data_IF_952531815582
#
_entry.id   IF_952531815582
#
_cell.length_a   1.000
_cell.length_b   1.000
_cell.length_c   1.000
_cell.angle_alpha   90.00
_cell.angle_beta   90.00
_cell.angle_gamma   90.00
#
_symmetry.space_group_name_H-M   'P 1'
#
loop_
_entity.id
_entity.type
_entity.pdbx_description
1 polymer ?
#
# COMPACT_ATOMS: atom_id res chain seq x y z
N UNK A 1 9.86 -8.84 12.98
CA UNK A 1 8.50 -8.94 14.04
C UNK A 1 8.00 -7.78 12.53
N UNK A 2 8.64 -6.85 12.32
CA UNK A 2 8.24 -5.75 11.48
C UNK A 2 7.63 -6.37 10.29
N UNK A 3 8.28 -7.28 9.70
CA UNK A 3 7.85 -7.79 8.15
C UNK A 3 6.65 -8.70 8.18
N UNK A 4 6.48 -9.48 9.75
CA UNK A 4 5.54 -10.31 9.67
C UNK A 4 4.72 -9.23 10.12
N UNK A 5 4.36 -8.40 11.03
CA UNK A 5 3.54 -7.40 10.82
C UNK A 5 2.59 -6.77 9.91
N UNK A 6 3.50 -6.39 8.88
CA UNK A 6 3.38 -5.65 7.62
C UNK A 6 2.63 -6.63 6.99
N UNK A 7 3.27 -8.42 6.61
CA UNK A 7 2.94 -9.31 6.12
C UNK A 7 1.26 -9.43 6.63
N UNK A 8 0.85 -9.63 8.02
CA UNK A 8 -0.33 -9.89 8.55
C UNK A 8 -1.53 -9.15 8.35
N UNK A 9 -1.03 -7.62 8.14
CA UNK A 9 -1.89 -6.61 7.71
C UNK A 9 -2.49 -6.35 6.44
N UNK A 10 -1.73 -7.07 5.24
CA UNK A 10 -1.79 -7.39 4.38
C UNK A 10 -2.87 -8.35 3.94
N UNK A 11 -2.67 -9.56 4.25
CA UNK A 11 -3.53 -10.72 4.63
C UNK A 11 -4.50 -10.83 5.53
N UNK A 12 -4.92 -9.97 6.01
CA UNK A 12 -6.00 -9.32 6.45
C UNK A 12 -7.42 -8.52 5.81
N UNK A 13 -6.51 -7.70 4.99
CA UNK A 13 -7.17 -6.61 3.88
C UNK A 13 -7.64 -7.50 2.84
N UNK A 14 -6.54 -8.42 2.43
CA UNK A 14 -6.51 -9.15 1.26
C UNK A 14 -7.73 -10.40 1.51
N UNK A 15 -7.85 -10.88 2.59
CA UNK A 15 -8.78 -11.76 3.29
C UNK A 15 -9.86 -11.50 2.85
N UNK A 16 -10.40 -9.59 3.39
CA UNK A 16 -11.84 -9.18 3.34
C UNK A 16 -11.92 -8.92 1.88
N UNK A 17 -11.26 -8.31 1.58
CA UNK A 17 -12.00 -7.99 0.06
C UNK A 17 -11.52 -8.79 -1.41
N UNK A 18 -10.73 -9.69 -1.32
CA UNK A 18 -10.54 -10.84 -2.12
C UNK A 18 -11.94 -11.70 -2.49
N UNK A 19 -12.65 -12.42 -1.08
CA UNK A 19 -13.65 -13.21 -1.59
C UNK A 19 -14.69 -12.42 -2.45
N UNK A 20 -14.80 -11.46 -1.77
CA UNK A 20 -16.10 -10.68 -2.92
C UNK A 20 -15.91 -9.86 -3.96
N UNK A 21 -14.53 -9.82 -4.51
CA UNK A 21 -14.55 -9.71 -6.09
C UNK A 21 -14.18 -10.60 -6.90
N UNK A 22 -14.09 -12.04 -6.04
CA UNK A 22 -14.12 -13.22 -6.76
C UNK A 22 -15.63 -13.57 -7.05
N UNK A 23 -16.31 -13.65 -5.91
CA UNK A 23 -17.56 -14.01 -5.74
C UNK A 23 -18.31 -13.26 -6.87
N UNK A 24 -18.45 -11.91 -7.19
CA UNK A 24 -18.78 -11.05 -8.09
C UNK A 24 -18.48 -11.23 -9.16
N UNK A 25 -17.83 -11.59 -9.60
CA UNK A 25 -16.91 -12.56 -11.18
C UNK A 25 -16.26 -11.31 -12.04
N UNK A 26 -15.86 -9.91 -11.00
CA UNK A 26 -15.20 -9.04 -11.72
C UNK A 26 -14.05 -9.43 -11.51
N UNK A 27 -13.62 -10.36 -12.80
CA UNK A 27 -12.21 -10.25 -13.26
C UNK A 27 -11.36 -9.22 -13.44
N UNK A 28 -11.35 -8.28 -14.33
CA UNK A 28 -11.22 -7.23 -14.65
C UNK A 28 -10.96 -6.01 -13.53
N UNK A 29 -11.52 -5.98 -12.78
CA UNK A 29 -11.43 -5.28 -11.63
C UNK A 29 -10.98 -5.60 -10.36
N UNK A 30 -10.96 -7.39 -10.02
CA UNK A 30 -9.73 -8.30 -9.33
C UNK A 30 -8.31 -8.12 -9.60
N UNK A 31 -8.22 -7.71 -10.96
CA UNK A 31 -6.87 -7.81 -12.05
C UNK A 31 -6.11 -6.51 -11.80
N UNK A 32 -6.48 -5.47 -12.17
CA UNK A 32 -6.22 -4.25 -11.67
C UNK A 32 -6.17 -4.22 -9.65
N UNK A 33 -7.23 -4.25 -9.00
CA UNK A 33 -6.84 -4.63 -7.61
C UNK A 33 -5.84 -5.20 -6.93
N UNK A 34 -5.69 -6.20 -7.37
CA UNK A 34 -4.52 -7.55 -7.41
C UNK A 34 -3.16 -6.63 -7.66
N UNK A 35 -3.34 -5.75 -9.13
CA UNK A 35 -1.82 -4.90 -9.23
C UNK A 35 -1.33 -3.31 -8.43
N UNK A 36 -2.51 -2.99 -8.51
CA UNK A 36 -2.41 -2.17 -7.36
C UNK A 36 -1.70 -2.73 -5.81
N UNK A 37 -2.55 -3.66 -5.51
CA UNK A 37 -2.29 -4.56 -4.29
C UNK A 37 -0.75 -4.73 -4.05
N UNK A 38 -0.10 -5.69 -4.88
CA UNK A 38 1.16 -5.59 -4.79
C UNK A 38 2.18 -4.61 -4.94
N UNK A 39 1.82 -3.61 -5.76
CA UNK A 39 2.48 -2.60 -5.66
C UNK A 39 3.02 -2.10 -4.70
N UNK A 40 1.71 -1.67 -3.81
CA UNK A 40 1.79 -1.06 -2.42
C UNK A 40 1.97 -2.12 -0.98
N UNK A 41 1.76 -3.12 -1.70
CA UNK A 41 2.92 -4.20 -0.62
C UNK A 41 4.25 -3.75 -0.68
N UNK A 42 4.67 -4.08 -1.89
CA UNK A 42 6.35 -3.97 -1.94
C UNK A 42 6.40 -2.60 -1.74
N UNK A 43 5.62 -1.54 -1.77
CA UNK A 43 6.20 -0.22 -1.63
C UNK A 43 5.99 -0.25 0.50
N UNK A 44 5.41 -0.92 0.70
CA UNK A 44 5.51 -0.97 2.39
C UNK A 44 6.58 -1.63 2.95
N UNK A 45 7.19 -3.01 1.74
CA UNK A 45 8.21 -3.85 2.45
C UNK A 45 9.62 -2.78 2.60
N UNK A 46 9.78 -2.35 1.11
CA UNK A 46 10.43 -1.24 0.87
C UNK A 46 10.73 -0.04 2.37
N UNK A 47 9.79 0.02 1.94
CA UNK A 47 10.01 1.38 3.43
C UNK A 47 9.73 0.70 4.96
N UNK A 48 9.94 -0.70 5.22
CA UNK A 48 9.95 -1.56 6.51
C UNK A 48 11.71 -2.26 6.54
N UNK A 49 12.37 -2.18 4.83
CA UNK A 49 13.40 -2.56 4.69
C UNK A 49 13.91 -1.63 5.17
N UNK A 50 13.76 0.11 4.41
CA UNK A 50 15.02 0.92 4.54
C UNK A 50 15.05 1.18 6.38
N UNK A 51 14.63 0.64 7.48
CA UNK A 51 14.63 0.41 8.47
C UNK A 51 14.34 1.76 9.35
N UNK A 52 14.44 3.11 8.68
CA UNK A 52 13.74 4.37 8.96
C UNK A 52 12.17 4.33 8.63
N UNK A 53 11.62 4.20 9.97
CA UNK A 53 10.74 4.18 10.58
C UNK A 53 10.50 5.68 10.69
N UNK A 54 10.71 6.49 9.85
CA UNK A 54 10.48 7.88 9.56
C UNK A 54 9.01 7.85 9.11
N UNK A 55 8.03 8.09 10.14
CA UNK A 55 6.48 8.37 9.81
C UNK A 55 5.82 8.56 8.49
N UNK A 56 4.86 7.34 8.34
CA UNK A 56 4.13 7.42 6.79
C UNK A 56 4.08 8.09 6.34
N UNK A 57 3.77 9.58 7.22
CA UNK A 57 3.47 11.05 6.47
C UNK A 57 5.03 11.23 5.85
N UNK A 58 6.51 10.83 6.06
CA UNK A 58 7.54 11.51 4.92
C UNK A 58 7.65 10.20 4.03
N UNK A 59 7.04 8.89 3.75
CA UNK A 59 7.20 8.30 3.02
C UNK A 59 6.48 9.04 1.86
N UNK A 60 5.11 9.16 2.67
CA UNK A 60 4.05 9.85 1.09
C UNK A 60 3.78 11.16 0.89
N UNK A 61 5.13 11.43 1.19
CA UNK A 61 5.43 12.94 1.38
C UNK A 61 5.69 13.57 -0.77
N UNK A 62 7.19 12.75 -0.87
CA UNK A 62 7.31 12.66 -1.96
C UNK A 62 6.15 12.45 -3.24
N UNK A 63 5.35 11.19 -2.75
CA UNK A 63 4.22 10.92 -3.84
C UNK A 63 3.69 11.94 -3.87
N UNK A 64 3.24 12.68 -3.00
CA UNK A 64 2.64 14.12 -3.03
C UNK A 64 3.31 15.39 -3.47
N UNK A 65 4.33 15.28 -3.12
CA UNK A 65 5.29 16.14 -4.04
C UNK A 65 5.51 16.12 -5.27
N UNK A 66 5.77 14.86 -5.76
CA UNK A 66 6.50 14.49 -7.19
C UNK A 66 5.31 14.29 -8.15
N UNK A 67 4.16 13.55 -8.00
CA UNK A 67 3.27 12.87 -8.63
C UNK A 67 2.01 14.79 -8.63
N UNK A 68 1.56 14.90 -7.24
CA UNK A 68 0.51 15.91 -7.19
C UNK A 68 0.73 17.51 -7.02
N UNK A 69 2.34 17.39 -7.17
CA UNK A 69 2.64 18.57 -7.21
C UNK A 69 2.53 19.71 -5.93
N UNK A 70 2.21 18.62 -4.82
CA UNK A 70 1.40 19.53 -3.53
C UNK A 70 2.43 19.68 -2.70
N UNK A 71 2.47 21.40 -2.72
CA UNK A 71 3.79 21.97 -1.71
C UNK A 71 3.08 21.43 -0.33
N UNK A 72 3.17 20.65 0.75
CA UNK A 72 3.03 21.29 1.93
C UNK A 72 3.58 22.70 2.66
N UNK A 73 2.94 23.07 2.66
CA UNK A 73 3.60 25.09 3.11
C UNK A 73 3.55 24.18 4.80
N UNK A 74 5.28 24.51 5.02
CA UNK A 74 5.40 24.36 6.19
C UNK A 74 4.66 25.35 7.37
N UNK A 75 4.07 24.80 8.04
CA UNK A 75 3.55 25.31 9.47
C UNK A 75 4.45 26.00 10.28
#
# INVERSE_FOLDING_TARGET
MKYFLCLAGFAVVAALDFPTLIKSKKRRELAIYSAIFIMVLAFAVLVVADGTMKSTIQVIKPFYRDILHLSFKKA
#
